data_IF_049838020469
#
_entry.id   IF_049838020469
#
_cell.length_a   1.000
_cell.length_b   1.000
_cell.length_c   1.000
_cell.angle_alpha   90.00
_cell.angle_beta   90.00
_cell.angle_gamma   90.00
#
_symmetry.space_group_name_H-M   'P 1'
#
loop_
_entity.id
_entity.type
_entity.pdbx_description
1 polymer ?
#
# COMPACT_ATOMS: atom_id res chain seq x y z
N UNK A 1 -12.61 -9.00 -8.43
CA UNK A 1 -11.53 -9.86 -8.08
C UNK A 1 -10.13 -8.58 -7.82
N UNK A 2 -9.06 -8.58 -6.91
CA UNK A 2 -8.31 -8.06 -7.27
C UNK A 2 -6.45 -8.20 -7.66
N UNK A 3 -5.95 -7.74 -8.65
CA UNK A 3 -4.35 -7.98 -9.12
C UNK A 3 -3.99 -7.25 -7.97
N UNK A 4 -2.41 -8.05 -7.31
CA UNK A 4 -1.90 -7.55 -6.48
C UNK A 4 -0.43 -7.20 -6.97
N UNK A 5 0.10 -6.04 -7.09
CA UNK A 5 1.94 -5.87 -7.66
C UNK A 5 2.28 -5.49 -6.02
N UNK A 6 3.56 -6.11 -6.09
CA UNK A 6 4.82 -5.83 -4.72
C UNK A 6 5.34 -5.25 -5.77
N UNK A 7 6.36 -4.21 -4.74
CA UNK A 7 7.53 -4.02 -5.34
C UNK A 7 8.60 -3.90 -4.29
N UNK A 8 9.38 -4.23 -3.87
CA UNK A 8 10.97 -3.98 -3.80
C UNK A 8 11.82 -2.67 -4.16
N UNK A 9 11.83 -1.71 -3.06
CA UNK A 9 12.56 -0.79 -3.43
C UNK A 9 11.87 0.24 -4.12
N UNK A 10 10.32 0.75 -3.65
CA UNK A 10 9.49 1.89 -4.14
C UNK A 10 10.07 3.31 -4.37
N UNK A 11 11.08 3.77 -4.24
CA UNK A 11 12.19 5.18 -4.59
C UNK A 11 10.81 5.94 -4.86
N UNK A 12 10.93 6.63 -5.56
CA UNK A 12 10.14 7.69 -5.96
C UNK A 12 8.90 7.21 -6.99
N UNK A 13 8.76 6.03 -6.92
CA UNK A 13 7.62 5.44 -7.28
C UNK A 13 7.54 5.28 -9.29
N UNK A 14 8.50 5.24 -9.79
CA UNK A 14 8.63 5.30 -11.01
C UNK A 14 7.61 4.26 -11.56
N UNK A 15 8.34 2.87 -11.06
CA UNK A 15 7.50 1.73 -11.39
C UNK A 15 5.40 1.58 -11.58
N UNK A 16 5.29 2.55 -10.10
CA UNK A 16 4.28 2.31 -10.19
C UNK A 16 3.45 3.60 -11.11
N UNK A 17 4.14 4.81 -11.02
CA UNK A 17 3.91 5.47 -12.42
C UNK A 17 3.40 5.37 -13.80
N UNK A 18 4.26 4.14 -14.11
CA UNK A 18 4.68 3.58 -15.32
C UNK A 18 3.02 2.28 -14.87
N UNK A 19 3.26 1.86 -14.21
CA UNK A 19 1.85 0.84 -14.36
C UNK A 19 0.72 1.71 -14.18
N UNK A 20 0.63 2.63 -13.47
CA UNK A 20 -0.67 3.64 -13.26
C UNK A 20 -0.61 3.87 -15.06
N UNK A 21 0.20 4.25 -15.76
CA UNK A 21 0.24 5.03 -17.22
C UNK A 21 -0.47 3.49 -18.00
N UNK A 22 0.18 2.36 -17.73
CA UNK A 22 -0.41 1.41 -18.45
C UNK A 22 -2.13 0.63 -17.81
N UNK A 23 -2.50 1.71 -17.08
CA UNK A 23 -3.72 0.87 -16.40
C UNK A 23 -4.81 2.10 -17.11
N UNK A 24 -4.39 3.31 -16.93
CA UNK A 24 -5.39 4.27 -17.62
C UNK A 24 -5.82 3.84 -19.42
N UNK A 25 -4.61 3.39 -19.48
CA UNK A 25 -5.28 2.83 -20.92
C UNK A 25 -6.00 1.71 -21.22
N UNK A 26 -6.24 0.89 -20.10
CA UNK A 26 -7.36 -0.58 -20.27
C UNK A 26 -8.51 -0.37 -19.58
N UNK A 27 -9.35 -1.10 -20.50
CA UNK A 27 -10.67 -1.10 -19.66
C UNK A 27 -10.67 -1.77 -17.85
N UNK A 28 -10.96 -1.60 -17.26
CA UNK A 28 -10.57 -2.38 -15.79
C UNK A 28 -11.90 -2.68 -15.03
N UNK A 29 -11.86 -4.59 -15.89
CA UNK A 29 -12.33 -5.32 -15.03
C UNK A 29 -12.20 -5.79 -13.93
N UNK A 30 -11.27 -5.43 -12.89
CA UNK A 30 -10.98 -5.92 -11.67
C UNK A 30 -10.00 -4.43 -10.90
N UNK A 31 -9.91 -4.59 -9.47
CA UNK A 31 -8.86 -3.69 -8.84
C UNK A 31 -7.39 -4.20 -9.18
N UNK A 32 -6.63 -2.81 -8.58
CA UNK A 32 -5.60 -2.83 -8.43
C UNK A 32 -5.03 -2.38 -6.84
N UNK A 33 -4.37 -3.26 -6.48
CA UNK A 33 -3.54 -3.20 -5.24
C UNK A 33 -2.05 -3.14 -5.69
N UNK A 34 -1.43 -1.75 -5.30
CA UNK A 34 0.11 -1.59 -5.19
C UNK A 34 0.50 -1.54 -4.13
N UNK A 35 1.53 -2.42 -3.82
CA UNK A 35 2.59 -2.32 -2.57
C UNK A 35 3.68 -2.10 -2.84
N UNK A 36 3.78 -0.96 -2.52
CA UNK A 36 5.35 -0.31 -2.86
C UNK A 36 6.26 -0.31 -1.34
N UNK A 37 7.50 -1.17 -0.73
CA UNK A 37 8.39 -0.94 0.59
C UNK A 37 9.38 -0.10 -0.04
N UNK A 38 9.47 0.76 0.75
CA UNK A 38 10.89 0.81 0.96
C UNK A 38 10.95 1.90 2.23
N UNK A 39 12.54 2.21 2.66
CA UNK A 39 12.62 2.53 3.83
C UNK A 39 12.78 4.22 3.86
N UNK A 40 12.57 5.05 3.01
CA UNK A 40 12.07 6.49 2.57
C UNK A 40 11.12 6.71 2.16
N UNK A 41 10.61 7.39 2.67
CA UNK A 41 8.70 7.53 2.56
C UNK A 41 9.02 8.71 1.09
N UNK A 42 8.06 8.67 0.47
CA UNK A 42 7.67 9.19 -0.47
C UNK A 42 7.46 10.48 -0.25
N UNK A 43 7.61 11.60 -0.76
CA UNK A 43 7.48 13.40 -0.56
C UNK A 43 7.20 13.99 -1.80
N UNK A 44 6.30 14.83 -1.54
CA UNK A 44 5.46 15.74 -2.23
C UNK A 44 6.82 16.25 -3.21
N UNK A 45 8.11 16.29 -2.77
CA UNK A 45 9.20 17.33 -3.44
C UNK A 45 9.88 16.26 -4.55
N UNK A 46 9.70 14.78 -4.42
CA UNK A 46 10.17 13.82 -5.01
C UNK A 46 9.19 14.15 -6.25
N UNK A 47 8.31 14.30 -6.34
CA UNK A 47 7.15 13.84 -7.88
C UNK A 47 7.33 15.14 -8.40
N UNK A 48 7.95 16.42 -8.09
CA UNK A 48 8.59 17.69 -9.09
C UNK A 48 9.93 16.85 -10.10
N UNK A 49 10.51 16.61 -9.27
CA UNK A 49 11.54 15.79 -10.02
C UNK A 49 11.52 14.91 -10.54
N UNK A 50 10.54 14.17 -10.30
CA UNK A 50 9.93 13.06 -11.77
C UNK A 50 9.52 13.46 -12.64
N UNK A 51 8.49 14.90 -12.61
CA UNK A 51 7.44 15.64 -13.62
C UNK A 51 8.93 15.90 -15.04
N UNK A 52 9.68 16.53 -14.10
CA UNK A 52 10.91 17.37 -14.81
C UNK A 52 11.86 16.38 -15.73
N UNK A 53 11.95 14.74 -15.24
CA UNK A 53 12.75 13.86 -15.61
C UNK A 53 12.30 13.00 -16.76
N UNK A 54 10.55 12.98 -16.70
CA UNK A 54 9.88 12.41 -17.29
C UNK A 54 8.48 12.49 -17.42
N UNK A 55 8.77 13.69 -18.38
CA UNK A 55 7.42 14.32 -18.76
C UNK A 55 6.23 13.89 -19.58
N UNK A 56 6.56 12.58 -20.13
CA UNK A 56 5.33 11.58 -20.28
C UNK A 56 4.72 11.16 -19.29
N UNK A 57 4.99 10.86 -18.31
CA UNK A 57 3.68 10.61 -17.10
C UNK A 57 3.55 11.50 -15.96
N UNK A 58 3.15 13.20 -16.71
CA UNK A 58 2.91 14.09 -16.09
C UNK A 58 1.55 14.15 -15.92
N UNK A 59 0.49 12.76 -16.57
CA UNK A 59 -0.91 12.99 -16.07
C UNK A 59 -0.89 12.02 -15.05
N UNK A 60 -0.01 10.99 -14.81
CA UNK A 60 0.11 10.23 -13.78
C UNK A 60 0.78 10.49 -12.68
N UNK A 61 1.47 11.52 -12.87
CA UNK A 61 2.10 12.23 -11.60
C UNK A 61 1.22 13.46 -10.86
N UNK A 62 0.54 14.07 -11.66
CA UNK A 62 -0.99 14.97 -11.35
C UNK A 62 -1.69 14.27 -10.78
N UNK A 63 -2.35 12.61 -10.82
CA UNK A 63 -3.08 12.18 -9.75
C UNK A 63 -2.59 12.21 -8.46
N UNK A 64 -1.19 11.50 -8.89
CA UNK A 64 -0.53 11.14 -7.24
C UNK A 64 -0.45 12.62 -6.52
N UNK A 65 -0.22 13.55 -7.11
CA UNK A 65 -0.26 15.20 -6.77
C UNK A 65 -1.75 15.41 -6.02
N UNK A 66 -2.38 14.62 -6.70
CA UNK A 66 -3.95 15.14 -6.13
C UNK A 66 -4.23 14.04 -5.14
N UNK A 67 -3.38 12.69 -4.79
CA UNK A 67 -3.51 12.12 -3.64
C UNK A 67 -2.97 13.13 -2.41
N UNK A 68 -3.26 12.99 -1.41
CA UNK A 68 -2.73 13.39 -0.07
C UNK A 68 -2.02 12.75 0.24
N UNK A 69 -0.92 12.30 -0.37
CA UNK A 69 0.27 11.48 0.41
C UNK A 69 1.03 11.96 1.02
N UNK A 70 0.70 11.73 2.58
CA UNK A 70 1.35 12.31 3.48
C UNK A 70 2.79 12.33 3.86
N UNK A 71 3.48 11.05 3.35
CA UNK A 71 4.58 10.77 3.74
C UNK A 71 5.43 10.08 5.22
N UNK A 72 4.53 9.33 6.00
CA UNK A 72 5.33 9.17 7.49
C UNK A 72 5.61 7.58 7.52
N UNK A 73 5.96 7.33 8.60
CA UNK A 73 7.10 6.01 9.08
C UNK A 73 5.87 4.91 9.04
N UNK A 74 5.67 3.84 8.78
CA UNK A 74 4.48 2.71 8.69
C UNK A 74 4.39 2.51 7.60
N UNK A 75 2.92 2.72 7.65
CA UNK A 75 2.07 1.96 6.11
C UNK A 75 0.73 3.13 5.58
N UNK A 76 0.91 3.22 5.02
CA UNK A 76 -0.05 4.76 4.15
C UNK A 76 -0.71 3.86 3.11
N UNK A 77 -2.06 3.98 3.09
CA UNK A 77 -3.18 3.33 1.84
C UNK A 77 -4.13 4.47 1.14
N UNK A 78 -3.25 4.80 0.34
CA UNK A 78 -3.84 5.89 -0.81
C UNK A 78 -4.50 5.69 -2.13
N UNK A 79 -6.13 5.80 -1.35
CA UNK A 79 -7.12 5.13 -2.35
C UNK A 79 -7.70 6.02 -3.77
N UNK A 80 -7.90 5.66 -4.81
CA UNK A 80 -7.97 6.11 -5.81
C UNK A 80 -9.56 5.14 -6.27
N UNK A 81 -10.66 5.64 -6.02
CA UNK A 81 -11.86 4.39 -5.92
C UNK A 81 -12.18 4.86 -7.87
N UNK A 82 -11.74 5.67 -8.22
CA UNK A 82 -12.71 6.47 -9.85
C UNK A 82 -11.92 5.33 -10.56
N UNK A 83 -10.47 5.23 -10.78
CA UNK A 83 -9.62 4.20 -10.53
C UNK A 83 -9.16 3.00 -10.86
N UNK A 84 -10.25 2.38 -9.43
CA UNK A 84 -10.49 1.32 -9.34
C UNK A 84 -8.30 0.69 -8.35
N UNK A 85 -7.76 1.71 -7.93
CA UNK A 85 -6.25 1.71 -7.45
C UNK A 85 -6.70 1.85 -6.18
N UNK A 86 -5.90 1.05 -5.21
CA UNK A 86 -4.97 1.57 -4.09
C UNK A 86 -3.80 1.19 -4.07
N UNK A 87 -3.05 2.37 -4.13
CA UNK A 87 -1.55 2.39 -3.20
C UNK A 87 -1.01 2.24 -2.28
N UNK A 88 -0.33 0.94 -1.52
CA UNK A 88 0.18 0.61 -0.30
C UNK A 88 1.73 1.20 0.03
N UNK A 89 1.83 2.33 0.69
CA UNK A 89 3.28 2.48 0.74
C UNK A 89 3.28 1.85 2.35
N UNK A 90 4.33 1.32 2.37
CA UNK A 90 5.40 0.50 3.61
C UNK A 90 6.32 1.57 3.72
N UNK A 91 6.55 2.11 4.29
CA UNK A 91 7.78 2.80 4.99
C UNK A 91 8.65 2.32 6.00
N UNK A 92 9.40 1.07 5.71
CA UNK A 92 10.15 0.10 6.57
C UNK A 92 11.37 -0.30 6.36
N UNK A 93 12.25 -0.64 6.71
CA UNK A 93 13.19 -1.68 6.75
C UNK A 93 12.80 -3.37 6.04
N UNK A 94 13.21 -3.02 4.75
CA UNK A 94 12.49 -4.64 4.01
C UNK A 94 12.35 -6.04 4.84
N UNK A 95 13.76 -6.37 5.01
CA UNK A 95 13.47 -7.47 6.09
C UNK A 95 12.17 -7.57 7.11
N UNK A 96 12.44 -6.56 7.69
CA UNK A 96 11.07 -6.83 8.27
C UNK A 96 9.74 -6.33 7.63
N UNK A 97 9.63 -5.52 6.84
CA UNK A 97 7.88 -5.38 6.37
C UNK A 97 7.70 -6.61 5.43
N UNK A 98 8.63 -7.63 4.75
CA UNK A 98 8.00 -8.81 4.53
C UNK A 98 7.68 -9.99 5.70
N UNK A 99 8.43 -9.52 6.50
CA UNK A 99 8.12 -10.80 7.53
C UNK A 99 6.68 -10.01 8.34
N UNK A 100 6.33 -9.09 8.47
CA UNK A 100 5.16 -8.61 8.70
C UNK A 100 3.82 -8.70 7.57
N UNK A 101 4.20 -8.87 6.86
CA UNK A 101 3.14 -8.75 5.65
C UNK A 101 2.69 -9.95 5.85
N UNK A 102 1.61 -10.27 6.01
CA UNK A 102 0.14 -11.21 6.09
C UNK A 102 -0.39 -12.03 4.76
N UNK A 103 -0.24 -10.69 3.57
CA UNK A 103 -0.99 -11.08 2.49
C UNK A 103 0.25 -12.21 1.61
N UNK A 104 -0.79 -13.31 1.25
CA UNK A 104 0.05 -14.31 0.38
C UNK A 104 -0.80 -14.24 -1.26
N UNK A 105 -0.93 -13.04 -1.77
CA UNK A 105 -1.79 -13.00 -2.77
C UNK A 105 -1.48 -11.76 -3.86
N UNK A 106 0.43 -11.75 -3.93
CA UNK A 106 0.77 -11.46 -4.66
C UNK A 106 1.18 -11.84 -6.04
N UNK A 107 0.50 -10.98 -7.19
CA UNK A 107 0.33 -11.85 -8.75
C UNK A 107 1.77 -11.68 -9.65
N UNK A 108 2.38 -10.31 -9.03
CA UNK A 108 3.01 -9.45 -9.83
C UNK A 108 4.13 -8.85 -9.15
N UNK A 109 5.69 -8.97 -9.16
CA UNK A 109 6.59 -8.22 -8.41
C UNK A 109 7.12 -7.78 -9.23
N UNK A 110 7.77 -6.85 -8.43
CA UNK A 110 9.24 -5.71 -9.37
C UNK A 110 10.23 -5.39 -8.27
N UNK A 111 11.07 -6.50 -8.57
CA UNK A 111 12.14 -6.59 -7.48
C UNK A 111 13.22 -5.38 -8.12
N UNK A 112 13.21 -4.42 -7.40
CA UNK A 112 13.84 -3.53 -7.96
C UNK A 112 14.34 -2.51 -7.36
N UNK A 113 14.99 -2.88 -5.97
CA UNK A 113 16.03 -2.84 -5.43
C UNK A 113 17.08 -2.24 -6.07
N UNK A 114 17.95 -1.57 -4.76
CA UNK A 114 19.74 -1.03 -5.09
C UNK A 114 20.39 -1.99 -5.61
N UNK A 115 21.54 -1.89 -6.38
CA UNK A 115 22.83 -3.57 -6.94
C UNK A 115 23.09 -3.65 -5.85
N UNK A 116 22.92 -4.83 -6.29
CA UNK A 116 23.09 -6.20 -4.86
C UNK A 116 24.70 -6.15 -4.39
N UNK A 117 25.47 -5.28 -4.95
CA UNK A 117 26.81 -4.85 -4.41
C UNK A 117 26.64 -3.74 -3.98
N UNK A 118 25.86 -2.68 -3.61
CA UNK A 118 25.64 -1.50 -2.92
C UNK A 118 24.99 -1.88 -1.96
N UNK A 119 23.68 -2.91 -2.03
CA UNK A 119 22.88 -2.94 -1.08
C UNK A 119 22.72 -4.32 -0.52
N UNK A 120 23.47 -5.53 -0.39
CA UNK A 120 23.21 -6.71 -0.22
C UNK A 120 21.74 -7.08 0.60
N UNK A 121 21.87 -6.06 1.73
CA UNK A 121 20.70 -6.71 2.64
C UNK A 121 19.20 -6.73 2.30
N UNK A 122 19.21 -6.16 0.79
CA UNK A 122 17.67 -6.09 0.35
C UNK A 122 17.86 -7.80 -0.47
N UNK A 123 18.89 -8.24 -0.99
CA UNK A 123 18.63 -9.86 -1.61
C UNK A 123 19.21 -10.48 -0.76
N UNK A 124 18.52 -10.79 0.56
CA UNK A 124 18.83 -12.10 1.14
C UNK A 124 18.08 -13.07 1.01
N UNK A 125 18.96 -14.36 0.83
CA UNK A 125 18.22 -15.69 0.97
C UNK A 125 16.32 -15.38 2.00
N UNK A 126 16.39 -14.81 3.06
CA UNK A 126 15.19 -14.99 3.50
C UNK A 126 14.58 -13.33 2.99
N UNK A 127 14.77 -12.38 2.31
CA UNK A 127 13.99 -12.11 1.42
C UNK A 127 13.49 -12.87 0.19
N UNK A 128 14.08 -13.11 -0.32
CA UNK A 128 13.54 -13.89 -1.36
C UNK A 128 12.83 -14.96 -1.34
N UNK A 129 12.75 -15.90 -0.39
CA UNK A 129 12.22 -17.06 0.06
C UNK A 129 10.85 -16.26 0.77
N UNK A 130 10.73 -15.37 1.17
CA UNK A 130 9.44 -14.47 2.03
C UNK A 130 8.67 -13.87 0.30
N UNK A 131 9.53 -13.06 -0.29
CA UNK A 131 8.83 -13.29 -1.76
C UNK A 131 8.16 -14.12 -2.92
N UNK A 132 8.71 -15.45 -2.17
CA UNK A 132 8.04 -16.54 -2.85
C UNK A 132 6.67 -16.72 -2.35
N UNK A 133 7.03 -16.93 -0.63
CA UNK A 133 5.80 -17.18 0.07
C UNK A 133 4.25 -16.02 -0.09
N UNK A 134 4.54 -14.98 -0.43
CA UNK A 134 3.86 -13.97 -0.20
C UNK A 134 3.08 -13.99 -1.83
N UNK A 135 3.66 -14.59 -3.02
CA UNK A 135 3.72 -14.69 -4.16
C UNK A 135 2.48 -15.82 -4.21
N UNK A 136 1.45 -15.27 -5.10
CA UNK A 136 0.43 -16.46 -5.21
C UNK A 136 0.71 -17.24 -6.90
N UNK A 137 -0.19 -17.98 -6.88
CA UNK A 137 0.36 -19.52 -7.49
C UNK A 137 -0.51 -18.75 -8.89
N UNK A 138 0.60 -18.73 -9.86
CA UNK A 138 1.06 -18.09 -11.49
C UNK A 138 1.35 -16.91 -11.24
N UNK A 139 2.06 -16.39 -10.13
CA UNK A 139 3.04 -15.23 -9.99
C UNK A 139 3.71 -14.92 -10.87
N UNK A 140 4.31 -13.60 -11.21
CA UNK A 140 5.44 -13.70 -11.93
C UNK A 140 6.26 -12.31 -11.35
N UNK A 141 7.52 -12.10 -11.80
CA UNK A 141 8.55 -11.23 -10.99
C UNK A 141 9.41 -10.59 -12.15
N UNK A 142 9.98 -9.52 -12.38
CA UNK A 142 10.63 -9.13 -12.82
C UNK A 142 12.00 -8.24 -11.98
N UNK A 143 13.29 -8.55 -12.46
CA UNK A 143 14.15 -7.36 -12.01
C UNK A 143 15.08 -7.10 -13.04
N UNK A 144 15.79 -5.93 -12.35
CA UNK A 144 16.96 -5.63 -13.53
C UNK A 144 18.37 -6.22 -13.16
N UNK A 145 18.62 -6.95 -12.00
CA UNK A 145 19.60 -7.86 -11.84
C UNK A 145 19.73 -8.71 -12.75
N UNK A 146 20.89 -9.69 -12.48
CA UNK A 146 20.94 -10.96 -13.36
C UNK A 146 21.89 -11.98 -12.55
N UNK A 147 22.56 -11.47 -11.34
CA UNK A 147 23.66 -11.70 -10.21
C UNK A 147 23.06 -13.40 -10.50
N UNK A 148 24.45 -13.94 -10.38
CA UNK A 148 23.74 -16.23 -10.25
C UNK A 148 23.75 -16.34 -8.82
N UNK A 149 24.20 -15.49 -7.75
CA UNK A 149 23.40 -15.77 -6.12
C UNK A 149 22.47 -15.43 -6.42
N UNK A 150 21.42 -14.47 -6.57
CA UNK A 150 19.93 -14.23 -6.99
C UNK A 150 18.94 -14.58 -7.71
N UNK A 151 19.75 -15.20 -9.08
CA UNK A 151 18.94 -16.41 -9.54
C UNK A 151 18.98 -17.73 -8.73
N UNK A 152 19.91 -18.28 -8.50
CA UNK A 152 19.69 -19.68 -7.92
C UNK A 152 19.24 -19.97 -6.59
N UNK A 153 18.98 -18.68 -6.20
CA UNK A 153 17.92 -18.44 -4.86
C UNK A 153 16.34 -18.38 -5.20
N UNK A 154 16.31 -17.37 -6.22
CA UNK A 154 15.08 -17.58 -6.53
C UNK A 154 14.72 -18.89 -7.11
N UNK A 155 15.51 -19.33 -8.03
CA UNK A 155 15.01 -20.98 -8.82
C UNK A 155 14.87 -22.06 -7.37
N UNK A 156 15.50 -21.76 -6.42
CA UNK A 156 15.88 -22.68 -5.46
C UNK A 156 14.08 -22.64 -4.80
N UNK A 157 13.81 -21.48 -4.43
CA UNK A 157 12.75 -21.03 -3.90
C UNK A 157 11.57 -21.42 -4.55
N UNK A 158 11.66 -22.06 -5.97
CA UNK A 158 10.30 -22.83 -6.91
C UNK A 158 10.18 -21.68 -8.21
N UNK A 159 10.69 -20.75 -8.30
CA UNK A 159 10.82 -19.47 -9.37
C UNK A 159 11.50 -20.59 -10.85
N UNK A 160 10.42 -20.25 -11.84
CA UNK A 160 11.02 -20.71 -13.41
C UNK A 160 11.67 -19.26 -13.76
N UNK A 161 12.83 -19.51 -13.92
CA UNK A 161 13.47 -18.06 -14.63
C UNK A 161 13.89 -18.05 -15.76
N UNK A 162 13.80 -16.95 -16.77
CA UNK A 162 14.25 -16.68 -17.75
C UNK A 162 15.34 -15.38 -17.56
N UNK A 163 16.32 -15.33 -18.03
CA UNK A 163 17.11 -14.66 -18.67
C UNK A 163 16.98 -13.74 -19.91
N UNK A 164 16.44 -12.67 -19.66
CA UNK A 164 16.04 -12.12 -21.15
C UNK A 164 16.89 -10.67 -21.37
N UNK A 165 16.74 -9.84 -22.68
CA UNK A 165 17.36 -8.82 -23.09
C UNK A 165 17.12 -7.92 -21.58
N UNK A 166 18.44 -6.64 -21.22
CA UNK A 166 18.34 -6.02 -20.30
C UNK A 166 17.47 -4.69 -21.29
N UNK A 167 17.73 -3.54 -20.36
CA UNK A 167 17.11 -2.26 -20.82
C UNK A 167 18.49 -1.21 -21.03
N UNK A 168 18.36 -0.50 -21.96
CA UNK A 168 19.90 0.61 -21.62
C UNK A 168 21.34 -0.02 -21.59
N UNK A 169 22.33 0.11 -20.69
CA UNK A 169 23.59 -0.14 -21.05
C UNK A 169 23.02 -1.96 -19.90
N UNK A 170 22.43 -2.18 -19.68
CA UNK A 170 22.05 -3.89 -19.20
C UNK A 170 22.05 -4.81 -20.30
N UNK A 171 22.93 -5.42 -20.23
CA UNK A 171 22.88 -6.64 -21.14
C UNK A 171 21.97 -7.67 -21.27
N UNK A 172 21.62 -8.17 -19.11
CA UNK A 172 20.67 -8.97 -19.35
C UNK A 172 19.95 -8.82 -17.86
N UNK A 173 18.48 -8.87 -18.21
CA UNK A 173 17.79 -8.93 -17.08
C UNK A 173 16.98 -10.16 -16.48
N UNK A 174 16.75 -10.59 -15.15
CA UNK A 174 15.58 -11.97 -14.77
C UNK A 174 14.13 -11.30 -15.01
N UNK A 175 13.18 -12.43 -15.53
CA UNK A 175 12.29 -12.31 -15.27
C UNK A 175 11.81 -14.09 -15.13
N UNK A 176 10.91 -14.50 -14.34
CA UNK A 176 10.31 -15.60 -13.63
C UNK A 176 8.94 -15.47 -13.28
N UNK A 177 8.57 -17.05 -12.99
CA UNK A 177 7.42 -17.40 -13.01
C UNK A 177 7.29 -18.31 -11.93
N UNK A 178 5.93 -18.29 -11.09
CA UNK A 178 5.52 -19.13 -10.22
C UNK A 178 4.74 -19.95 -10.78
N UNK A 179 4.90 -21.58 -10.97
CA UNK A 179 3.91 -22.22 -11.08
C UNK A 179 2.66 -22.44 -10.66
N UNK A 180 2.21 -22.89 -11.19
CA UNK A 180 0.42 -23.51 -11.41
C UNK A 180 0.10 -23.85 -10.28
N UNK A 181 0.18 -23.95 -8.84
CA UNK A 181 -1.04 -24.34 -7.86
C UNK A 181 -2.28 -24.84 -7.59
N UNK A 182 -2.91 -25.05 -7.79
CA UNK A 182 -4.26 -25.43 -7.66
C UNK A 182 -4.45 -24.45 -6.43
N UNK A 183 -4.66 -23.46 -6.12
CA UNK A 183 -5.21 -23.22 -4.93
C UNK A 183 -7.08 -22.89 -5.00
N UNK A 184 -7.55 -23.21 -4.68
CA UNK A 184 -9.43 -22.96 -4.37
C UNK A 184 -9.46 -21.27 -4.01
N UNK A 185 -10.09 -20.90 -4.80
CA UNK A 185 -10.07 -19.55 -4.84
C UNK A 185 -11.71 -19.57 -4.17
N UNK A 186 -12.02 -19.18 -3.30
CA UNK A 186 -13.38 -18.95 -2.73
C UNK A 186 -13.55 -17.29 -3.21
N UNK A 187 -14.71 -17.74 -4.17
CA UNK A 187 -15.82 -16.39 -4.51
C UNK A 187 -16.93 -15.73 -3.39
N UNK A 188 -16.23 -14.89 -2.74
CA UNK A 188 -17.17 -14.26 -1.92
C UNK A 188 -17.88 -13.42 -2.49
N UNK A 189 -19.48 -14.04 -2.75
CA UNK A 189 -20.67 -12.84 -3.48
C UNK A 189 -21.37 -12.21 -2.89
N UNK A 190 -21.52 -12.77 -0.98
CA UNK A 190 -22.25 -11.97 -0.42
C UNK A 190 -21.56 -12.33 1.36
N UNK A 191 -21.32 -11.19 1.98
CA UNK A 191 -21.39 -11.04 3.19
C UNK A 191 -22.20 -10.23 4.30
N UNK A 192 -22.31 -10.53 5.31
CA UNK A 192 -23.16 -10.03 6.31
C UNK A 192 -22.31 -8.97 6.98
N UNK A 193 -22.66 -8.14 7.62
CA UNK A 193 -22.05 -7.07 8.01
C UNK A 193 -23.12 -6.93 9.55
N UNK A 194 -22.35 -7.23 10.84
CA UNK A 194 -23.98 -6.91 12.35
C UNK A 194 -22.98 -5.54 12.76
N UNK A 195 -24.09 -4.94 12.95
CA UNK A 195 -23.74 -3.15 13.42
C UNK A 195 -23.68 -2.06 12.41
N UNK A 196 -24.55 -1.41 12.40
CA UNK A 196 -24.38 -0.18 11.92
C UNK A 196 -23.62 1.29 12.30
N UNK A 197 -23.23 0.87 13.21
CA UNK A 197 -22.01 1.89 13.94
C UNK A 197 -20.27 2.32 12.50
N UNK A 198 -19.95 3.19 12.94
CA UNK A 198 -19.18 3.64 12.31
C UNK A 198 -17.97 2.70 11.19
N UNK A 199 -17.75 1.76 12.32
CA UNK A 199 -16.95 0.40 11.60
C UNK A 199 -17.63 -0.55 10.31
N UNK A 200 -19.30 -0.72 10.84
CA UNK A 200 -19.84 -1.84 10.00
C UNK A 200 -20.44 -1.67 8.75
N UNK A 201 -20.75 0.22 8.74
CA UNK A 201 -21.22 1.41 8.04
C UNK A 201 -19.87 1.53 6.47
N UNK A 202 -18.48 1.31 7.52
CA UNK A 202 -17.54 1.76 6.10
C UNK A 202 -17.10 0.41 6.10
N UNK A 203 -17.60 -0.88 6.06
CA UNK A 203 -17.01 -2.32 5.83
C UNK A 203 -17.84 -2.49 4.90
N UNK A 204 -19.37 -2.16 4.88
CA UNK A 204 -19.96 -2.28 3.97
C UNK A 204 -19.98 -1.49 2.77
N UNK A 205 -20.07 -0.12 2.85
CA UNK A 205 -19.59 0.67 1.79
C UNK A 205 -18.44 0.15 1.59
N UNK A 206 -17.06 -0.30 1.83
CA UNK A 206 -16.03 -1.05 0.88
C UNK A 206 -16.50 -1.74 0.23
N UNK A 207 -17.17 -2.81 0.86
CA UNK A 207 -17.46 -4.31 -0.09
C UNK A 207 -18.50 -3.83 -0.52
N UNK A 208 -19.42 -3.31 -1.00
CA UNK A 208 -20.75 -3.04 -1.78
C UNK A 208 -19.76 -2.71 -3.23
N UNK A 209 -18.75 -1.08 -2.66
CA UNK A 209 -18.09 -0.70 -3.97
C UNK A 209 -17.22 -1.74 -4.99
N UNK A 210 -16.74 -3.11 -3.59
CA UNK A 210 -15.92 -4.04 -4.73
C UNK A 210 -16.94 -5.30 -5.23
N UNK A 211 -18.37 -4.60 -5.60
CA UNK A 211 -19.31 -5.72 -6.53
C UNK A 211 -19.57 -7.02 -5.28
N UNK A 212 -19.70 -6.50 -4.02
CA UNK A 212 -20.17 -7.83 -2.76
C UNK A 212 -21.76 -7.27 -2.36
N UNK A 213 -22.27 -8.48 -2.59
CA UNK A 213 -23.98 -8.12 -1.98
C UNK A 213 -22.97 -8.14 -0.52
N UNK A 214 -23.57 -6.83 0.24
CA UNK A 214 -23.82 -6.95 1.90
C UNK A 214 -25.44 -6.85 2.28
N UNK A 215 -25.60 -7.62 3.23
CA UNK A 215 -26.64 -7.14 4.03
C UNK A 215 -26.16 -6.66 5.48
N UNK A 216 -27.01 -6.02 6.19
CA UNK A 216 -26.61 -5.13 7.51
C UNK A 216 -27.46 -5.89 8.26
N UNK A 217 -27.23 -6.23 9.02
CA UNK A 217 -27.92 -6.51 11.04
C UNK A 217 -27.73 -5.80 11.44
N UNK A 218 -28.34 -4.92 12.17
CA UNK A 218 -28.75 -4.58 13.47
C UNK A 218 -29.18 -4.82 14.50
N UNK A 219 -28.72 -4.36 15.60
CA UNK A 219 -30.53 -4.82 17.09
C UNK A 219 -31.28 -3.61 17.39
N UNK A 220 -31.06 -2.55 16.55
CA UNK A 220 -31.86 -1.20 16.47
C UNK A 220 -32.90 -0.98 14.82
N UNK A 221 -34.12 -0.35 15.06
CA UNK A 221 -34.75 0.11 13.76
C UNK A 221 -33.64 0.44 12.95
N UNK A 222 -33.16 1.39 13.41
CA UNK A 222 -32.66 2.93 12.90
C UNK A 222 -31.18 2.66 13.07
N UNK A 223 -30.53 3.14 11.81
CA UNK A 223 -28.93 3.29 11.30
C UNK A 223 -28.34 3.92 12.75
N UNK A 224 -27.60 3.66 13.00
CA UNK A 224 -26.24 4.39 13.90
C UNK A 224 -27.04 4.46 15.24
N UNK A 225 -27.69 3.98 15.70
CA UNK A 225 -28.62 4.00 17.09
C UNK A 225 -27.60 4.16 18.72
N UNK A 226 -26.76 3.47 18.16
CA UNK A 226 -25.35 3.64 18.91
C UNK A 226 -24.22 4.55 19.55
N UNK A 227 -23.27 4.33 19.54
CA UNK A 227 -22.27 5.22 20.16
C UNK A 227 -22.22 6.13 18.78
N UNK A 228 -22.24 6.09 17.34
CA UNK A 228 -21.82 6.45 16.29
C UNK A 228 -22.92 6.85 16.25
N UNK A 229 -24.02 7.50 16.62
CA UNK A 229 -25.34 8.07 16.44
C UNK A 229 -25.48 9.72 16.94
N UNK A 230 -24.14 9.82 17.58
CA UNK A 230 -24.17 11.29 17.93
C UNK A 230 -24.32 12.26 16.81
N UNK A 231 -24.82 13.32 17.05
CA UNK A 231 -25.20 14.41 15.91
C UNK A 231 -23.54 15.20 15.56
N UNK A 232 -22.43 15.38 16.15
CA UNK A 232 -21.13 15.24 15.53
C UNK A 232 -20.08 14.25 16.29
N UNK A 233 -19.09 13.83 15.50
CA UNK A 233 -18.22 13.25 15.73
C UNK A 233 -16.84 14.14 15.24
N UNK A 234 -16.02 14.14 16.37
CA UNK A 234 -14.65 14.57 15.95
C UNK A 234 -13.56 13.60 16.07
N UNK A 235 -12.46 13.90 14.79
CA UNK A 235 -11.27 12.66 14.18
C UNK A 235 -10.19 13.41 14.66
N UNK A 236 -9.65 12.51 15.50
CA UNK A 236 -8.15 13.37 16.21
C UNK A 236 -6.98 12.27 16.28
N UNK A 237 -5.66 12.35 15.19
CA UNK A 237 -4.49 11.40 15.72
C UNK A 237 -4.02 11.10 17.45
N UNK A 238 -4.07 9.71 17.76
CA UNK A 238 -3.09 9.28 18.79
C UNK A 238 -1.87 9.41 18.21
N UNK A 239 -1.25 10.37 18.96
CA UNK A 239 0.28 10.69 18.34
C UNK A 239 1.08 9.87 20.01
N UNK A 240 2.31 9.39 19.30
CA UNK A 240 2.59 8.83 20.63
C UNK A 240 4.45 8.76 20.37
N UNK A 241 5.22 8.80 21.18
CA UNK A 241 6.74 8.86 20.93
C UNK A 241 7.17 7.52 21.27
N UNK A 242 6.45 6.55 20.96
CA UNK A 242 6.79 5.34 20.63
C UNK A 242 6.46 4.54 19.30
N UNK A 243 7.68 4.35 18.67
CA UNK A 243 7.62 3.68 17.48
C UNK A 243 7.43 2.54 17.22
N UNK A 244 6.36 1.93 17.72
CA UNK A 244 5.80 0.80 18.33
C UNK A 244 4.83 0.36 16.78
N UNK A 245 4.51 -0.96 16.74
CA UNK A 245 3.56 -0.98 15.75
C UNK A 245 1.99 -0.27 16.17
N UNK A 246 1.54 -0.29 17.21
CA UNK A 246 -0.03 0.20 17.60
C UNK A 246 0.17 1.83 17.44
N UNK A 247 1.40 2.30 17.79
CA UNK A 247 1.38 3.76 17.38
C UNK A 247 1.40 4.46 15.79
N UNK A 248 2.27 3.23 15.14
CA UNK A 248 2.28 3.19 13.58
C UNK A 248 0.97 2.88 12.68
N UNK A 249 -0.38 2.16 13.35
CA UNK A 249 -1.39 1.49 12.87
C UNK A 249 -2.52 2.72 13.73
N UNK A 250 -2.31 3.70 14.29
CA UNK A 250 -3.10 4.12 14.56
C UNK A 250 -2.69 5.50 14.24
N UNK A 251 -1.61 6.31 13.62
CA UNK A 251 -1.17 7.16 12.46
C UNK A 251 -1.67 6.89 11.26
N UNK A 252 -1.61 5.70 11.08
CA UNK A 252 -1.75 5.23 9.53
C UNK A 252 -3.35 5.26 9.17
N UNK A 253 -3.79 4.75 10.40
CA UNK A 253 -5.71 4.32 10.53
C UNK A 253 -5.95 6.52 10.35
N UNK A 254 -5.73 7.08 11.24
CA UNK A 254 -6.35 8.22 10.86
C UNK A 254 -6.02 9.21 9.96
N UNK A 255 -4.85 8.94 9.18
CA UNK A 255 -4.47 9.46 7.34
C UNK A 255 -5.40 9.05 6.46
N UNK A 256 -5.51 7.71 7.04
CA UNK A 256 -5.98 6.79 5.73
C UNK A 256 -7.84 7.38 5.77
N UNK A 257 -8.48 7.71 7.66
CA UNK A 257 -9.74 7.93 7.71
C UNK A 257 -10.02 9.63 7.07
N UNK A 258 -8.83 10.61 7.23
CA UNK A 258 -8.87 11.98 6.94
C UNK A 258 -9.33 11.83 5.39
N UNK A 259 -8.31 11.31 4.55
CA UNK A 259 -8.42 10.79 3.49
C UNK A 259 -9.87 10.38 2.44
N UNK A 260 -10.30 9.67 3.36
CA UNK A 260 -11.51 8.90 2.98
C UNK A 260 -12.78 10.22 3.66
N UNK A 261 -13.11 10.76 4.61
CA UNK A 261 -13.67 11.65 4.96
C UNK A 261 -13.68 12.98 4.31
N UNK A 262 -12.85 13.44 4.30
CA UNK A 262 -12.37 14.39 3.40
C UNK A 262 -13.52 14.83 2.39
N UNK A 263 -13.85 14.04 1.94
CA UNK A 263 -14.85 13.93 0.10
C UNK A 263 -16.23 13.25 1.04
N UNK A 264 -16.32 13.48 1.71
CA UNK A 264 -17.73 13.13 2.56
C UNK A 264 -18.20 14.57 2.27
N UNK A 265 -19.80 14.86 2.30
CA UNK A 265 -21.03 15.65 2.51
C UNK A 265 -21.16 15.67 4.11
N UNK A 266 -20.68 16.51 4.44
CA UNK A 266 -20.87 17.12 6.43
C UNK A 266 -19.48 17.10 7.04
N UNK A 267 -18.33 16.62 6.19
CA UNK A 267 -17.03 16.95 6.58
C UNK A 267 -16.66 18.23 6.71
N UNK A 268 -15.38 18.58 7.76
CA UNK A 268 -15.05 20.00 8.01
C UNK A 268 -13.80 19.75 8.61
N UNK A 269 -12.70 19.68 8.06
CA UNK A 269 -11.41 19.66 8.41
C UNK A 269 -10.95 21.58 9.45
N UNK A 270 -11.01 20.95 10.11
CA UNK A 270 -10.81 22.34 11.40
C UNK A 270 -9.61 22.57 11.74
N UNK A 271 -8.81 21.29 12.15
CA UNK A 271 -7.62 21.08 12.22
C UNK A 271 -7.45 20.67 13.90
N UNK A 272 -6.91 20.72 14.35
CA UNK A 272 -6.63 20.49 15.74
C UNK A 272 -5.21 20.50 16.75
N UNK A 273 -5.90 21.51 17.80
CA UNK A 273 -5.24 22.48 18.39
C UNK A 273 -4.57 21.20 19.58
N UNK A 274 -3.06 20.81 20.07
CA UNK A 274 -2.58 20.54 21.11
C UNK A 274 -2.12 21.64 21.92
N UNK A 275 -2.20 21.69 23.25
CA UNK A 275 -2.11 22.75 24.27
C UNK A 275 -0.99 21.81 25.43
N UNK A 276 -0.33 22.36 25.80
CA UNK A 276 -0.18 21.53 27.16
C UNK A 276 -0.20 22.31 28.41
N UNK A 277 -0.92 21.27 29.44
CA UNK A 277 -1.42 21.97 30.74
C UNK A 277 -0.33 21.90 31.27
N UNK A 278 0.61 21.23 31.59
CA UNK A 278 1.57 21.14 32.13
C UNK A 278 3.40 21.33 32.05
N UNK A 279 4.22 21.20 32.49
CA UNK A 279 5.29 20.15 31.50
C UNK A 279 5.68 19.30 31.16
N UNK A 280 4.95 18.39 31.47
CA UNK A 280 5.52 17.21 30.98
C UNK A 280 4.61 17.11 29.43
N UNK A 281 3.17 17.52 29.14
CA UNK A 281 2.92 17.93 28.44
C UNK A 281 3.41 18.69 27.12
N UNK A 282 3.66 19.47 27.87
CA UNK A 282 4.63 20.68 26.91
C UNK A 282 5.97 20.07 26.21
N UNK A 283 6.59 19.04 27.07
CA UNK A 283 7.73 18.25 26.63
C UNK A 283 7.39 17.39 25.61
N UNK A 284 6.28 16.78 25.86
CA UNK A 284 5.50 15.97 24.77
C UNK A 284 4.87 16.20 24.06
N UNK A 285 4.70 17.62 24.03
CA UNK A 285 4.03 18.33 22.49
C UNK A 285 5.66 19.00 21.80
N UNK A 286 6.66 19.19 21.84
CA UNK A 286 7.57 19.42 21.85
C UNK A 286 8.66 18.39 21.21
N UNK A 287 8.61 17.10 21.47
CA UNK A 287 9.05 16.28 21.19
C UNK A 287 8.06 15.25 20.06
N UNK A 288 6.86 15.55 19.88
CA UNK A 288 5.97 15.21 18.55
C UNK A 288 6.66 16.34 17.14
N UNK A 289 6.57 17.36 17.29
CA UNK A 289 6.29 18.62 16.67
C UNK A 289 8.09 18.53 15.74
N UNK A 290 8.61 18.07 16.77
CA UNK A 290 10.59 17.94 16.17
C UNK A 290 10.57 16.49 14.91
#
# INVERSE_FOLDING_TARGET
SCFTIGELGFGLGLNFLTTLHCWLKKERAFNLDYIGIDKKVLQKRNLRLLEERFPKLHKEIEILKECDVVGHNGFECISMPNLKIRLILITEDIQKAVNDICISNIDAWFLDGFDPKKNPEMWTDDILKAVFNLSSSDSSFSTFTSVGRIRRALSENGFEIKKVSGFGSKRHRLIGKKSKEKKKSHDIKRVAVIGTGLSGSNIAYNLANSNIKVDIFDAHDDLSKGSSGGPIASMYPKFSLNNDLRSKFLISSYFFSLNFYKKTLGFKNTGLLFYGSDDAKSKWISKISA
#
